data_IF_407780727224
#
_entry.id   IF_407780727224
#
_cell.length_a   1.000
_cell.length_b   1.000
_cell.length_c   1.000
_cell.angle_alpha   90.00
_cell.angle_beta   90.00
_cell.angle_gamma   90.00
#
_symmetry.space_group_name_H-M   'P 1'
#
loop_
_entity.id
_entity.type
_entity.pdbx_description
1 polymer ?
#
# COMPACT_ATOMS: atom_id res chain seq x y z
N UNK A 1 -13.97 -16.68 -18.84
CA UNK A 1 -13.90 -15.62 -20.18
C UNK A 1 -14.39 -14.27 -19.48
N UNK A 2 -15.76 -14.58 -18.15
CA UNK A 2 -16.22 -13.48 -17.85
C UNK A 2 -15.85 -11.92 -17.09
N UNK A 3 -14.97 -12.49 -16.42
CA UNK A 3 -14.22 -11.58 -15.70
C UNK A 3 -13.02 -10.67 -17.04
N UNK A 4 -12.27 -11.25 -17.75
CA UNK A 4 -11.94 -10.51 -18.68
C UNK A 4 -12.72 -9.79 -19.38
N UNK A 5 -13.91 -9.70 -19.75
CA UNK A 5 -14.79 -8.88 -20.31
C UNK A 5 -15.76 -7.95 -19.50
N UNK A 6 -15.28 -7.43 -18.00
CA UNK A 6 -15.66 -6.85 -16.82
C UNK A 6 -14.38 -5.86 -16.80
N UNK A 7 -13.61 -6.33 -16.61
CA UNK A 7 -12.36 -5.79 -16.61
C UNK A 7 -11.79 -4.66 -17.59
N UNK A 8 -12.08 -5.26 -18.84
CA UNK A 8 -12.16 -4.47 -20.54
C UNK A 8 -13.48 -3.71 -20.45
N UNK A 9 -14.48 -4.02 -19.72
CA UNK A 9 -15.52 -2.92 -19.85
C UNK A 9 -15.53 -1.77 -18.99
N UNK A 10 -14.71 -2.00 -17.76
CA UNK A 10 -14.35 -0.90 -16.55
C UNK A 10 -13.06 -0.17 -17.42
N UNK A 11 -12.55 -0.73 -18.00
CA UNK A 11 -11.18 -0.12 -18.79
C UNK A 11 -12.11 1.02 -20.18
N UNK A 12 -13.02 0.44 -20.61
CA UNK A 12 -13.64 1.80 -21.67
C UNK A 12 -14.26 3.05 -21.22
N UNK A 13 -15.12 2.52 -19.77
CA UNK A 13 -15.79 3.23 -18.97
C UNK A 13 -14.56 4.58 -18.63
N UNK A 14 -13.78 4.30 -17.76
CA UNK A 14 -12.18 5.14 -17.85
C UNK A 14 -11.48 6.12 -19.07
N UNK A 15 -12.14 5.39 -19.69
CA UNK A 15 -11.42 6.35 -21.16
C UNK A 15 -12.51 7.39 -21.94
N UNK A 16 -13.71 7.40 -21.22
CA UNK A 16 -14.78 8.33 -21.83
C UNK A 16 -15.15 9.35 -21.04
N UNK A 17 -13.86 9.41 -20.03
CA UNK A 17 -14.23 11.08 -18.82
C UNK A 17 -13.16 11.66 -19.63
N UNK A 18 -12.20 11.73 -19.82
CA UNK A 18 -11.44 12.70 -20.49
C UNK A 18 -11.50 12.99 -21.92
N UNK A 19 -12.62 12.79 -22.56
CA UNK A 19 -13.11 14.03 -23.35
C UNK A 19 -14.23 15.08 -23.53
N UNK A 20 -13.52 15.67 -22.55
CA UNK A 20 -13.93 17.86 -23.32
C UNK A 20 -12.92 18.67 -23.11
N UNK A 21 -13.27 18.90 -24.31
CA UNK A 21 -12.94 20.24 -24.81
C UNK A 21 -11.41 20.76 -25.16
N UNK A 22 -10.61 20.84 -25.90
CA UNK A 22 -11.11 22.35 -27.23
C UNK A 22 -10.53 21.95 -28.26
N UNK A 23 -11.92 22.05 -29.32
CA UNK A 23 -11.67 22.10 -30.41
C UNK A 23 -12.27 23.82 -30.55
N UNK A 24 -11.13 24.06 -31.13
CA UNK A 24 -10.69 25.59 -31.70
C UNK A 24 -10.24 26.29 -32.75
N UNK A 25 -10.90 25.69 -34.05
CA UNK A 25 -10.55 26.56 -35.08
C UNK A 25 -10.14 27.81 -35.38
N UNK A 26 -9.09 28.50 -35.46
CA UNK A 26 -8.87 29.93 -35.61
C UNK A 26 -7.78 30.00 -36.70
N UNK A 27 -8.01 30.78 -37.66
CA UNK A 27 -7.10 31.13 -39.08
C UNK A 27 -5.57 30.91 -39.36
N UNK A 28 -5.26 30.39 -40.17
CA UNK A 28 -4.24 30.25 -40.43
C UNK A 28 -3.16 31.01 -40.66
N UNK A 29 -2.65 31.11 -39.83
CA UNK A 29 -1.26 32.77 -40.30
C UNK A 29 -0.11 31.86 -40.85
N UNK A 30 0.88 32.48 -41.80
CA UNK A 30 2.02 32.15 -42.33
C UNK A 30 2.94 31.51 -41.74
N UNK A 31 3.54 32.02 -40.16
CA UNK A 31 4.26 31.69 -39.92
C UNK A 31 3.95 30.01 -38.43
N UNK A 32 3.22 29.66 -38.44
CA UNK A 32 2.80 28.28 -37.69
C UNK A 32 3.56 27.18 -38.50
N UNK A 33 4.37 27.35 -39.56
CA UNK A 33 5.14 26.32 -40.25
C UNK A 33 6.12 26.10 -39.70
N UNK A 34 7.02 27.01 -38.70
CA UNK A 34 8.18 27.17 -37.73
C UNK A 34 7.88 26.46 -36.38
N UNK A 35 6.24 26.21 -36.24
CA UNK A 35 6.23 25.45 -34.37
C UNK A 35 6.44 23.79 -34.86
N UNK A 36 7.40 23.53 -34.81
CA UNK A 36 8.04 22.51 -34.28
C UNK A 36 7.74 22.13 -32.79
N UNK A 37 6.70 22.59 -32.35
CA UNK A 37 6.32 21.98 -31.01
C UNK A 37 4.82 21.68 -30.86
N UNK A 38 5.36 19.81 -30.65
CA UNK A 38 4.06 19.30 -30.91
C UNK A 38 3.73 19.17 -29.01
N UNK A 39 2.48 19.36 -28.40
CA UNK A 39 1.50 18.71 -27.65
C UNK A 39 2.35 16.99 -27.46
N UNK A 40 3.37 16.74 -26.25
CA UNK A 40 3.93 16.08 -25.76
C UNK A 40 3.82 15.60 -24.47
N UNK A 41 3.33 14.38 -23.81
CA UNK A 41 3.18 14.18 -22.33
C UNK A 41 4.34 14.09 -22.08
N UNK A 42 4.53 13.72 -20.72
CA UNK A 42 6.10 14.52 -20.06
C UNK A 42 6.25 12.65 -19.92
N UNK A 43 7.53 11.85 -20.72
CA UNK A 43 7.54 10.58 -20.36
C UNK A 43 7.84 10.20 -19.16
N UNK A 44 7.54 10.87 -18.45
CA UNK A 44 7.59 10.16 -16.60
C UNK A 44 5.90 10.34 -16.20
N UNK A 45 5.06 10.78 -17.26
CA UNK A 45 3.85 10.54 -16.56
C UNK A 45 3.29 9.50 -17.41
N UNK A 46 2.06 8.72 -16.01
CA UNK A 46 1.21 8.09 -16.14
C UNK A 46 1.28 7.17 -17.96
N UNK A 47 1.02 8.06 -18.13
CA UNK A 47 0.45 7.95 -19.80
C UNK A 47 1.41 8.46 -20.99
N UNK A 48 2.12 8.21 -20.63
CA UNK A 48 3.51 8.02 -21.70
C UNK A 48 3.92 6.21 -21.77
N UNK A 49 3.63 6.01 -22.86
CA UNK A 49 3.86 4.81 -23.74
C UNK A 49 5.73 4.77 -23.95
N UNK A 50 6.72 5.23 -23.13
CA UNK A 50 7.52 4.72 -22.54
C UNK A 50 8.33 3.65 -21.83
N UNK A 51 8.73 3.04 -21.96
CA UNK A 51 9.42 1.44 -21.18
C UNK A 51 10.45 1.64 -21.42
N UNK A 52 11.21 2.07 -21.63
CA UNK A 52 13.11 1.76 -21.44
C UNK A 52 13.69 2.98 -20.36
N UNK A 53 13.35 2.72 -19.21
CA UNK A 53 13.66 3.75 -18.12
C UNK A 53 15.12 3.43 -17.50
N UNK A 54 15.62 1.91 -17.52
CA UNK A 54 16.50 1.38 -17.56
C UNK A 54 18.07 2.20 -17.12
N UNK A 55 18.30 2.73 -18.04
CA UNK A 55 19.28 3.82 -18.33
C UNK A 55 19.24 4.79 -16.97
N UNK A 56 18.16 5.60 -16.99
CA UNK A 56 17.96 6.68 -15.62
C UNK A 56 18.28 5.86 -14.81
N UNK A 57 17.27 5.03 -14.48
CA UNK A 57 17.53 3.90 -12.96
C UNK A 57 19.03 3.89 -12.36
N UNK A 58 19.74 3.27 -14.16
CA UNK A 58 20.85 2.72 -13.22
C UNK A 58 22.15 3.79 -13.07
N UNK A 59 21.51 5.23 -13.83
CA UNK A 59 22.89 6.08 -13.39
C UNK A 59 21.67 6.91 -12.09
N UNK A 60 20.94 6.49 -11.63
CA UNK A 60 20.34 6.84 -10.35
C UNK A 60 21.16 6.02 -9.12
N UNK A 61 20.91 5.10 -9.41
CA UNK A 61 21.78 3.59 -8.80
C UNK A 61 23.33 4.07 -8.54
N UNK A 62 24.02 4.75 -9.79
CA UNK A 62 25.36 4.97 -9.58
C UNK A 62 25.23 6.60 -9.07
N UNK A 63 24.48 7.13 -9.37
CA UNK A 63 24.74 8.34 -8.71
C UNK A 63 24.75 8.62 -7.15
N UNK A 64 23.38 7.65 -6.39
CA UNK A 64 23.49 7.53 -5.56
C UNK A 64 24.62 6.81 -4.72
N UNK A 65 25.39 5.63 -5.52
CA UNK A 65 26.41 5.18 -4.83
C UNK A 65 27.84 6.17 -4.76
N UNK A 66 27.49 6.23 -5.81
CA UNK A 66 28.74 7.51 -5.92
C UNK A 66 29.13 8.46 -4.97
N UNK A 67 27.81 9.36 -4.53
CA UNK A 67 27.83 10.50 -3.63
C UNK A 67 27.65 9.94 -2.24
N UNK A 68 26.81 8.83 -1.97
CA UNK A 68 26.56 8.29 -0.58
C UNK A 68 28.00 7.53 -0.39
N UNK A 69 28.58 7.13 -1.32
CA UNK A 69 30.01 6.01 -1.01
C UNK A 69 30.41 6.69 0.45
N UNK A 70 31.01 8.26 -0.50
CA UNK A 70 31.97 8.95 0.50
C UNK A 70 31.52 8.98 2.08
N UNK A 71 30.39 9.52 2.06
CA UNK A 71 29.80 9.85 3.50
C UNK A 71 29.64 8.17 4.02
N UNK A 72 28.75 7.14 3.39
CA UNK A 72 28.77 5.87 3.99
C UNK A 72 30.57 5.56 4.63
N UNK A 73 31.68 5.34 3.73
CA UNK A 73 32.77 4.77 4.11
C UNK A 73 33.65 5.59 5.32
N UNK A 74 33.36 7.03 4.86
CA UNK A 74 33.91 7.50 6.44
C UNK A 74 32.98 7.42 7.84
N UNK A 75 31.42 7.33 7.30
CA UNK A 75 30.83 6.85 8.84
C UNK A 75 31.31 5.50 9.27
N UNK A 76 31.64 4.45 8.14
CA UNK A 76 31.57 3.03 8.28
C UNK A 76 33.30 2.78 9.18
N UNK A 77 33.94 3.85 8.74
CA UNK A 77 35.47 3.79 9.11
C UNK A 77 35.26 3.92 10.55
N UNK A 78 35.47 5.75 10.95
CA UNK A 78 35.27 6.62 11.75
C UNK A 78 34.41 5.74 13.01
N UNK A 79 33.54 5.15 12.67
CA UNK A 79 32.14 5.08 13.95
C UNK A 79 32.44 3.55 13.54
N UNK A 80 32.79 2.64 13.04
CA UNK A 80 32.17 1.29 12.47
C UNK A 80 30.89 1.32 12.16
N UNK A 81 30.02 0.30 11.48
CA UNK A 81 29.06 0.07 11.47
C UNK A 81 28.05 1.03 12.40
N UNK A 82 28.16 2.29 12.34
CA UNK A 82 27.98 3.16 13.62
C UNK A 82 26.42 2.89 14.17
N UNK A 83 25.37 1.99 12.99
CA UNK A 83 24.53 1.71 13.75
C UNK A 83 24.92 0.34 14.70
N UNK A 84 25.13 0.76 15.94
CA UNK A 84 25.62 -0.67 17.11
C UNK A 84 24.70 -1.44 16.90
N UNK A 85 24.62 -2.16 15.73
CA UNK A 85 23.04 -2.01 15.44
C UNK A 85 22.44 -3.87 16.56
N UNK A 86 24.09 -4.10 17.58
CA UNK A 86 23.66 -5.08 18.63
C UNK A 86 23.33 -4.35 20.05
N UNK A 87 23.57 -3.06 20.16
CA UNK A 87 22.98 -1.87 21.11
C UNK A 87 21.90 -1.37 20.57
N UNK A 88 21.48 -1.60 19.18
CA UNK A 88 20.42 -0.70 19.03
C UNK A 88 18.96 -1.91 18.98
N UNK A 89 19.41 -3.18 18.88
CA UNK A 89 18.77 -4.60 19.10
C UNK A 89 18.93 -4.38 20.42
N UNK A 90 19.92 -4.49 21.14
CA UNK A 90 19.72 -4.53 22.88
C UNK A 90 19.13 -2.93 23.41
N UNK A 91 18.76 -1.93 22.99
CA UNK A 91 18.29 -0.67 23.52
C UNK A 91 16.60 -1.41 22.72
N UNK A 92 16.43 -1.89 21.67
CA UNK A 92 15.14 -2.30 21.45
C UNK A 92 14.99 -3.25 22.17
N UNK A 93 15.48 -4.40 22.86
CA UNK A 93 15.20 -5.60 22.90
C UNK A 93 15.66 -5.66 24.87
N UNK A 94 16.44 -4.88 25.15
CA UNK A 94 16.97 -4.72 26.54
C UNK A 94 16.84 -4.24 27.42
N UNK A 95 15.18 -4.80 27.82
CA UNK A 95 14.77 -4.40 29.56
C UNK A 95 13.76 -5.40 29.73
N UNK A 96 13.59 -6.47 29.90
CA UNK A 96 12.55 -7.31 30.38
C UNK A 96 11.19 -7.10 29.92
N UNK A 97 10.62 -6.45 29.40
CA UNK A 97 9.40 -5.73 28.73
C UNK A 97 9.62 -5.45 27.59
N UNK A 98 9.03 -6.73 26.67
CA UNK A 98 9.23 -6.86 25.12
C UNK A 98 7.98 -5.76 24.28
N UNK A 99 7.96 -4.98 24.49
CA UNK A 99 6.80 -4.40 23.79
C UNK A 99 6.09 -4.02 22.94
N UNK A 100 7.43 -4.62 21.63
CA UNK A 100 7.16 -4.79 20.44
C UNK A 100 6.94 -5.84 19.89
N UNK A 101 7.75 -7.49 20.75
CA UNK A 101 7.07 -8.54 20.34
C UNK A 101 5.51 -8.71 21.20
N UNK A 102 5.27 -8.22 21.88
CA UNK A 102 3.84 -7.88 22.89
C UNK A 102 2.85 -7.67 21.24
N UNK A 103 2.90 -6.23 21.14
CA UNK A 103 2.46 -5.91 19.84
C UNK A 103 2.60 -6.42 18.77
N UNK A 104 3.64 -7.40 17.93
CA UNK A 104 3.07 -7.79 16.95
C UNK A 104 2.18 -9.51 17.30
N UNK A 105 2.61 -10.11 18.94
CA UNK A 105 2.02 -11.26 19.15
C UNK A 105 0.45 -10.91 19.47
N UNK A 106 -0.23 -9.68 19.83
CA UNK A 106 -1.57 -9.08 19.77
C UNK A 106 -1.97 -8.66 18.15
N UNK A 107 -1.35 -8.63 17.39
CA UNK A 107 -1.45 -8.12 16.27
C UNK A 107 -1.82 -9.22 14.93
N UNK A 108 -1.40 -10.85 15.58
CA UNK A 108 -2.07 -11.76 15.26
C UNK A 108 -3.41 -12.33 15.52
N UNK A 109 -4.30 -11.79 16.82
CA UNK A 109 -5.28 -12.13 17.29
C UNK A 109 -6.52 -11.31 16.35
N UNK A 110 -6.40 -10.43 15.25
CA UNK A 110 -7.06 -9.62 14.54
C UNK A 110 -7.30 -10.83 12.88
N UNK A 111 -6.09 -11.20 12.42
CA UNK A 111 -6.33 -12.09 11.46
C UNK A 111 -7.68 -13.32 11.96
N UNK A 112 -7.16 -13.45 13.38
CA UNK A 112 -7.65 -14.95 13.73
C UNK A 112 -9.00 -14.33 13.84
N UNK A 113 -9.07 -13.30 14.64
CA UNK A 113 -10.85 -13.12 14.57
C UNK A 113 -11.64 -12.83 13.64
N UNK A 114 -11.24 -12.52 12.12
CA UNK A 114 -11.67 -12.11 10.89
C UNK A 114 -11.75 -13.37 10.30
N UNK A 115 -10.88 -14.74 10.36
CA UNK A 115 -10.83 -16.15 9.45
C UNK A 115 -12.38 -16.54 10.81
N UNK A 116 -12.44 -16.24 11.83
CA UNK A 116 -13.48 -16.87 12.46
C UNK A 116 -14.97 -16.50 12.26
N UNK A 117 -14.91 -15.00 12.46
CA UNK A 117 -15.90 -14.26 11.83
C UNK A 117 -16.66 -15.09 10.08
N UNK A 118 -15.51 -15.13 9.23
CA UNK A 118 -15.78 -15.45 8.27
C UNK A 118 -16.02 -17.02 8.06
N UNK A 119 -15.64 -18.21 8.92
CA UNK A 119 -15.97 -19.11 9.54
C UNK A 119 -17.58 -19.05 9.78
N UNK A 120 -17.69 -18.15 10.75
CA UNK A 120 -19.24 -18.32 11.29
C UNK A 120 -20.45 -17.91 9.89
N UNK A 121 -19.93 -16.65 9.21
CA UNK A 121 -21.05 -16.74 8.18
C UNK A 121 -21.13 -18.06 7.07
N UNK A 122 -20.18 -18.76 7.17
CA UNK A 122 -21.05 -20.33 6.39
C UNK A 122 -21.73 -20.68 6.88
N UNK A 123 -21.38 -21.24 8.02
CA UNK A 123 -22.37 -22.01 8.72
C UNK A 123 -23.67 -21.15 8.96
N UNK A 124 -24.17 -20.27 8.92
CA UNK A 124 -25.21 -19.54 8.60
C UNK A 124 -25.33 -19.14 9.69
N UNK A 125 -24.84 -18.58 10.95
CA UNK A 125 -25.17 -17.98 12.64
C UNK A 125 -24.77 -16.73 12.17
N UNK A 126 -24.20 -16.45 11.65
CA UNK A 126 -24.15 -14.56 11.63
C UNK A 126 -24.75 -13.72 10.72
N UNK A 127 -25.73 -12.91 10.77
CA UNK A 127 -26.16 -11.89 9.90
C UNK A 127 -25.18 -11.19 8.91
N UNK A 128 -25.79 -10.97 8.08
CA UNK A 128 -24.41 -10.45 6.95
C UNK A 128 -24.62 -9.23 7.37
N UNK A 129 -25.50 -8.65 7.77
CA UNK A 129 -25.24 -7.02 8.27
C UNK A 129 -24.68 -6.44 9.00
N UNK A 130 -25.19 -7.71 10.66
CA UNK A 130 -23.83 -7.56 11.64
C UNK A 130 -22.10 -8.27 11.18
N UNK A 131 -21.95 -8.81 10.27
CA UNK A 131 -20.77 -9.50 9.79
C UNK A 131 -20.16 -8.34 8.70
N UNK A 132 -20.37 -7.84 8.75
CA UNK A 132 -19.89 -6.55 7.53
C UNK A 132 -19.33 -5.63 8.67
N UNK A 133 -20.52 -5.09 9.70
CA UNK A 133 -20.09 -4.30 10.52
C UNK A 133 -18.18 -4.91 11.59
N UNK A 134 -19.13 -5.96 12.04
CA UNK A 134 -17.61 -6.81 12.88
C UNK A 134 -16.41 -6.49 11.87
N UNK A 135 -16.68 -6.85 10.70
CA UNK A 135 -15.18 -7.14 9.87
C UNK A 135 -14.46 -5.11 9.84
N UNK A 136 -15.56 -4.41 10.04
CA UNK A 136 -14.99 -3.17 9.55
C UNK A 136 -14.20 -2.24 10.95
N UNK A 137 -15.37 -2.87 12.43
CA UNK A 137 -14.88 -2.42 13.37
C UNK A 137 -13.45 -3.38 13.84
N UNK A 138 -13.44 -4.86 13.21
CA UNK A 138 -12.33 -5.34 13.90
C UNK A 138 -10.82 -4.37 12.40
N UNK A 139 -11.23 -3.73 11.93
CA UNK A 139 -10.23 -3.11 10.68
C UNK A 139 -10.08 -1.79 11.32
N UNK A 140 -10.92 -1.35 11.71
CA UNK A 140 -10.62 -0.01 12.71
C UNK A 140 -9.88 0.02 14.20
N UNK A 141 -10.22 -1.17 14.55
CA UNK A 141 -9.33 -1.65 15.89
C UNK A 141 -7.73 -2.12 15.26
N UNK A 142 -7.98 -2.42 14.29
CA UNK A 142 -6.19 -3.65 13.77
C UNK A 142 -5.69 -1.80 13.76
N UNK A 143 -5.77 -0.93 13.06
CA UNK A 143 -5.26 0.37 13.19
C UNK A 143 -5.64 1.35 14.27
N UNK A 144 -6.33 1.59 14.92
CA UNK A 144 -6.44 2.04 16.14
C UNK A 144 -5.27 1.28 17.46
N UNK A 145 -5.12 0.16 17.12
CA UNK A 145 -4.31 -0.47 18.20
C UNK A 145 -3.45 -0.27 18.66
N UNK A 146 -1.85 -0.07 17.54
CA UNK A 146 -0.91 0.55 17.78
C UNK A 146 -0.76 1.87 18.29
N UNK A 147 -1.60 3.00 17.35
CA UNK A 147 -1.57 3.79 17.68
C UNK A 147 -2.11 4.35 19.16
N UNK A 148 -2.88 4.31 19.56
CA UNK A 148 -3.37 4.19 20.64
C UNK A 148 -2.32 3.68 21.82
N UNK A 149 -1.42 2.63 21.54
CA UNK A 149 -0.51 2.14 22.83
C UNK A 149 0.62 3.16 22.28
N UNK A 150 0.90 3.78 21.16
CA UNK A 150 1.95 4.17 21.31
C UNK A 150 1.58 5.88 21.56
N UNK A 151 0.69 6.53 21.52
CA UNK A 151 0.17 7.81 22.13
C UNK A 151 0.52 7.90 23.84
N UNK A 152 0.15 6.77 24.25
CA UNK A 152 -0.26 6.02 25.77
C UNK A 152 1.01 5.78 26.47
N UNK A 153 1.88 5.15 25.67
CA UNK A 153 2.96 5.40 26.52
C UNK A 153 4.79 5.46 25.73
N UNK A 154 4.51 6.99 25.55
CA UNK A 154 5.26 8.12 24.72
C UNK A 154 6.50 8.17 25.28
N UNK A 155 6.73 7.13 26.67
CA UNK A 155 8.15 7.29 27.48
C UNK A 155 8.76 5.78 27.01
N UNK A 156 8.20 5.09 27.12
CA UNK A 156 8.84 3.78 26.92
C UNK A 156 8.81 2.83 25.66
N UNK A 157 8.62 3.22 24.67
CA UNK A 157 8.98 2.73 22.92
C UNK A 157 10.42 3.55 22.33
N UNK A 158 10.97 3.01 22.17
CA UNK A 158 11.94 3.30 21.63
C UNK A 158 11.34 3.55 19.84
N UNK A 159 11.60 4.86 19.08
CA UNK A 159 10.82 5.33 18.28
C UNK A 159 11.20 4.44 17.15
N UNK A 160 12.06 3.84 16.70
CA UNK A 160 12.61 2.73 15.50
C UNK A 160 11.61 1.63 16.09
N UNK A 161 11.36 0.91 17.34
CA UNK A 161 10.72 -0.10 17.95
C UNK A 161 9.06 0.26 16.88
N UNK A 162 8.49 1.49 17.78
CA UNK A 162 7.35 1.91 17.29
C UNK A 162 7.05 2.32 16.00
N UNK A 163 7.89 2.78 14.74
CA UNK A 163 7.98 2.80 13.18
C UNK A 163 7.61 1.00 13.06
N UNK A 164 8.33 0.38 13.54
CA UNK A 164 8.02 -0.95 12.72
C UNK A 164 7.21 -1.75 12.99
N UNK A 165 6.49 -1.46 14.47
CA UNK A 165 5.25 -1.76 14.86
C UNK A 165 4.03 -1.47 13.75
N UNK A 166 4.32 0.03 13.65
CA UNK A 166 2.62 0.42 12.87
C UNK A 166 3.37 -0.14 11.09
N UNK A 167 4.32 0.01 10.70
CA UNK A 167 4.27 -0.59 9.50
C UNK A 167 3.85 -2.08 9.24
N UNK A 168 4.25 -3.18 10.47
CA UNK A 168 4.12 -4.37 10.39
C UNK A 168 1.99 -4.05 10.65
N UNK A 169 1.72 -3.60 11.16
CA UNK A 169 0.69 -3.44 11.61
C UNK A 169 -0.78 -2.55 10.14
N UNK A 170 0.20 -2.01 9.76
CA UNK A 170 -0.19 -1.33 8.55
C UNK A 170 -0.31 -2.49 7.62
N UNK A 171 1.18 -3.37 7.42
CA UNK A 171 0.62 -4.09 6.16
C UNK A 171 -0.45 -5.46 6.41
N UNK A 172 -0.86 -5.48 7.28
CA UNK A 172 -1.55 -7.12 8.02
C UNK A 172 -3.17 -6.08 7.92
N UNK A 173 -3.19 -4.57 7.96
CA UNK A 173 -4.32 -3.95 7.66
C UNK A 173 -4.88 -3.97 5.88
N UNK A 174 -3.95 -3.99 5.48
CA UNK A 174 -3.94 -4.20 3.99
C UNK A 174 -4.41 -5.26 3.52
N UNK A 175 -3.70 -5.96 3.93
CA UNK A 175 -4.01 -7.82 3.78
C UNK A 175 -5.48 -8.25 4.17
N UNK A 176 -5.58 -7.71 5.22
CA UNK A 176 -7.22 -8.30 6.10
C UNK A 176 -7.73 -7.84 4.99
N UNK A 177 -7.84 -6.41 4.71
CA UNK A 177 -8.68 -5.59 4.03
C UNK A 177 -8.90 -6.01 2.41
N UNK A 178 -7.87 -6.73 1.86
CA UNK A 178 -7.85 -7.13 0.89
C UNK A 178 -8.40 -8.43 0.68
N UNK A 179 -8.69 -9.32 1.81
CA UNK A 179 -9.16 -10.81 2.21
C UNK A 179 -10.30 -10.08 2.06
N UNK A 180 -11.16 -9.55 3.02
CA UNK A 180 -12.63 -9.44 3.13
C UNK A 180 -13.23 -8.45 1.48
N UNK A 181 -12.30 -8.10 0.85
CA UNK A 181 -13.05 -7.38 -0.42
C UNK A 181 -13.31 -8.71 -1.22
N UNK A 182 -12.35 -9.14 -1.15
CA UNK A 182 -12.16 -10.46 -2.36
C UNK A 182 -12.99 -11.37 -2.11
N UNK A 183 -13.17 -12.19 -0.60
CA UNK A 183 -14.33 -12.88 0.10
C UNK A 183 -15.81 -12.20 0.24
N UNK A 184 -15.86 -11.20 -0.20
CA UNK A 184 -17.27 -10.67 -0.53
C UNK A 184 -17.79 -10.81 -1.66
N UNK A 185 -16.67 -10.61 -2.80
CA UNK A 185 -16.68 -10.62 -4.18
C UNK A 185 -17.40 -12.03 -4.30
N UNK A 186 -16.71 -13.16 -3.62
CA UNK A 186 -16.78 -14.90 -3.96
C UNK A 186 -18.16 -14.58 -3.44
N UNK A 187 -18.85 -14.54 -2.43
CA UNK A 187 -20.66 -14.39 -2.09
C UNK A 187 -21.37 -13.76 -3.20
N UNK A 188 -21.48 -13.10 -2.96
CA UNK A 188 -21.92 -12.20 -4.48
C UNK A 188 -22.31 -13.17 -6.15
N UNK A 189 -20.76 -13.84 -6.39
CA UNK A 189 -20.77 -14.33 -7.78
C UNK A 189 -21.68 -15.45 -7.74
N UNK A 190 -21.49 -16.25 -6.91
CA UNK A 190 -22.00 -17.61 -6.38
C UNK A 190 -23.69 -17.07 -6.16
N UNK A 191 -24.62 -16.39 -5.74
CA UNK A 191 -25.93 -16.22 -5.49
C UNK A 191 -26.09 -15.31 -7.07
N UNK A 192 -25.42 -14.54 -7.93
CA UNK A 192 -25.92 -14.08 -8.99
C UNK A 192 -25.87 -15.55 -10.08
N UNK A 193 -25.10 -16.66 -9.82
CA UNK A 193 -25.23 -17.86 -10.92
C UNK A 193 -26.02 -18.73 -10.17
N UNK A 194 -26.31 -18.94 -8.75
CA UNK A 194 -27.92 -19.54 -8.38
C UNK A 194 -29.11 -18.89 -9.26
N UNK A 195 -29.09 -17.63 -9.39
CA UNK A 195 -30.49 -16.81 -9.43
C UNK A 195 -30.35 -16.92 -10.73
N UNK A 196 -28.96 -17.37 -11.68
CA UNK A 196 -29.60 -18.19 -13.34
C UNK A 196 -29.60 -19.35 -13.76
N UNK A 197 -29.64 -20.51 -12.25
CA UNK A 197 -30.20 -21.48 -12.38
C UNK A 197 -32.06 -21.68 -12.31
#
# INVERSE_FOLDING_TARGET
MSVLKAYLRGQSLSQSEEEHTCAGTDSLSPLDMLCCHSVQDSLLSSNSRFTNYRGILNWIVILLMLTYAHLFLENFIQHGFLIDLKKALELLIGDNYWPYLYLILAANVFPMISVILEKSQEKGSLSSSLAYWLHIGNLAMLAAFPTSIILLYETSLSTGGALLSLFTYTILWLKLYSYQQVSSWYRESECTEEGMR
#
